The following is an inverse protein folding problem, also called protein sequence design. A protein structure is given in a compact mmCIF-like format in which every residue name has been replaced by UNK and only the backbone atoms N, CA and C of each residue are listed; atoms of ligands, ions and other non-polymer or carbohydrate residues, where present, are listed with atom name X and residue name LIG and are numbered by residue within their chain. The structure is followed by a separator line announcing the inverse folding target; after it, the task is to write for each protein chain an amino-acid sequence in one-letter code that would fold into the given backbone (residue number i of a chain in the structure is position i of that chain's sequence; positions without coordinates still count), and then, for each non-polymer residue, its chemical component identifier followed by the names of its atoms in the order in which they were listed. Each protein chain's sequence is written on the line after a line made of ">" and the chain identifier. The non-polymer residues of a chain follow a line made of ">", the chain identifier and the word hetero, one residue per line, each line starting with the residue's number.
data_IF_735412066846
#
_entry.id   IF_735412066846
#
_cell.length_a   1.000
_cell.length_b   1.000
_cell.length_c   1.000
_cell.angle_alpha   90.00
_cell.angle_beta   90.00
_cell.angle_gamma   90.00
#
_symmetry.space_group_name_H-M   'P 1'
#
loop_
_entity.id
_entity.type
_entity.pdbx_description
1 polymer ?
#
# COMPACT_ATOMS: atom_id res chain seq x y z
N UNK A 1 -28.68 4.51 19.19
CA UNK A 1 -27.37 5.36 19.60
C UNK A 1 -26.99 5.18 17.79
N UNK A 2 -26.17 6.47 17.24
CA UNK A 2 -25.54 6.61 15.74
C UNK A 2 -24.29 6.22 16.06
N UNK A 3 -23.39 5.09 15.96
CA UNK A 3 -21.94 4.81 16.19
C UNK A 3 -21.54 6.40 15.05
N UNK A 4 -20.94 7.49 15.49
CA UNK A 4 -20.01 8.10 14.73
C UNK A 4 -19.19 7.15 14.50
N UNK A 5 -19.14 7.60 13.00
CA UNK A 5 -18.24 6.79 11.91
C UNK A 5 -17.28 7.17 12.42
N UNK A 6 -16.28 6.23 12.70
CA UNK A 6 -14.42 6.55 13.30
C UNK A 6 -13.74 7.82 12.20
N UNK A 7 -13.53 8.47 11.51
CA UNK A 7 -12.29 8.72 10.16
C UNK A 7 -11.79 7.66 9.79
N UNK A 8 -12.35 8.01 8.62
CA UNK A 8 -11.18 6.62 7.60
C UNK A 8 -9.70 7.19 7.42
N UNK A 9 -8.70 6.55 7.36
CA UNK A 9 -7.33 7.27 6.63
C UNK A 9 -7.66 7.07 5.35
N UNK A 10 -6.94 7.95 4.82
CA UNK A 10 -6.25 7.97 3.15
C UNK A 10 -5.46 8.22 2.96
N UNK A 11 -4.79 6.70 2.60
CA UNK A 11 -3.01 6.57 2.54
C UNK A 11 -2.98 6.16 1.09
N UNK A 12 -2.15 6.68 0.59
CA UNK A 12 -1.07 6.64 -0.78
C UNK A 12 -0.24 5.84 -0.66
N UNK A 13 -0.30 4.56 -0.98
CA UNK A 13 1.01 3.80 -1.73
C UNK A 13 1.50 3.92 -2.97
N UNK A 14 2.51 4.12 -2.73
CA UNK A 14 4.05 3.92 -3.94
C UNK A 14 4.41 2.59 -3.76
N UNK A 15 4.66 1.73 -5.17
CA UNK A 15 5.27 0.80 -5.33
C UNK A 15 7.15 1.23 -5.72
N UNK A 16 8.04 0.86 -5.39
CA UNK A 16 9.18 1.66 -5.92
C UNK A 16 10.00 0.72 -6.04
N UNK A 17 10.98 0.48 -7.29
CA UNK A 17 12.23 0.26 -7.58
C UNK A 17 12.75 1.04 -8.15
N UNK A 18 13.82 0.87 -7.32
CA UNK A 18 15.46 1.58 -7.66
C UNK A 18 14.67 3.17 -6.92
N UNK A 19 15.37 4.30 -8.34
CA UNK A 19 14.81 5.50 -8.06
C UNK A 19 13.71 5.83 -8.06
N UNK A 20 12.82 5.02 -8.49
CA UNK A 20 11.33 4.95 -9.11
C UNK A 20 10.62 4.58 -8.45
N UNK A 21 9.27 5.09 -8.84
CA UNK A 21 7.86 4.49 -8.52
C UNK A 21 7.77 3.94 -10.18
N UNK A 22 7.05 2.87 -9.60
CA UNK A 22 6.54 2.09 -10.66
C UNK A 22 4.95 1.15 -10.21
N UNK A 23 3.92 1.50 -11.29
CA UNK A 23 3.15 0.76 -11.03
C UNK A 23 2.32 -0.63 -12.29
N UNK A 24 1.91 -1.45 -12.13
CA UNK A 24 0.93 -2.78 -12.37
C UNK A 24 -0.12 -3.01 -12.26
N UNK A 25 -0.67 -3.89 -13.18
CA UNK A 25 -2.48 -4.45 -12.87
C UNK A 25 -1.68 -5.85 -12.54
N UNK A 26 -2.31 -5.66 -11.29
CA UNK A 26 -2.47 -7.31 -10.42
C UNK A 26 -0.54 -7.61 -10.15
N UNK A 27 -0.31 -6.68 -10.01
CA UNK A 27 1.70 -6.64 -9.42
C UNK A 27 2.06 -7.07 -10.43
N UNK A 28 2.12 -7.36 -11.56
CA UNK A 28 2.66 -7.67 -13.34
C UNK A 28 2.80 -6.13 -14.03
N UNK A 29 3.81 -6.54 -14.92
CA UNK A 29 3.72 -5.10 -15.92
C UNK A 29 3.90 -3.63 -15.41
N UNK A 30 5.04 -4.07 -15.01
CA UNK A 30 5.73 -2.17 -13.92
C UNK A 30 5.78 -1.94 -15.11
N UNK A 31 5.49 -0.35 -14.76
CA UNK A 31 5.74 0.77 -15.76
C UNK A 31 6.47 1.62 -14.76
N UNK A 32 7.52 2.31 -15.12
CA UNK A 32 8.37 3.58 -14.26
C UNK A 32 6.99 4.47 -14.76
N UNK A 33 6.76 5.43 -13.13
CA UNK A 33 5.56 6.53 -13.00
C UNK A 33 6.81 7.97 -13.47
N UNK A 34 7.61 7.97 -12.25
CA UNK A 34 7.90 9.22 -11.48
C UNK A 34 9.10 8.58 -10.75
N UNK A 35 9.22 10.24 -9.88
CA UNK A 35 10.24 10.31 -8.88
C UNK A 35 9.09 9.77 -7.43
N UNK A 36 9.71 9.20 -6.38
CA UNK A 36 9.02 8.53 -5.40
C UNK A 36 9.18 9.85 -4.18
N UNK A 37 9.68 10.90 -3.75
CA UNK A 37 9.38 12.12 -3.38
C UNK A 37 8.88 13.15 -3.94
N UNK A 38 8.66 13.44 -5.05
CA UNK A 38 7.62 14.14 -6.10
C UNK A 38 6.02 13.70 -5.71
N UNK A 39 6.09 12.49 -5.77
CA UNK A 39 4.58 11.70 -5.46
C UNK A 39 4.42 11.98 -4.54
N UNK A 40 5.13 11.95 -3.04
CA UNK A 40 5.13 11.69 -1.71
C UNK A 40 4.80 12.80 -1.37
N UNK A 41 5.77 13.89 -1.26
CA UNK A 41 5.14 15.09 -1.28
C UNK A 41 3.58 16.05 -1.77
N UNK A 42 3.40 15.44 -3.03
CA UNK A 42 2.03 16.03 -3.85
C UNK A 42 0.88 15.23 -3.25
N UNK A 43 1.12 13.44 -2.71
CA UNK A 43 -0.15 13.55 -2.10
C UNK A 43 -0.16 13.72 -0.32
N UNK A 44 1.19 14.19 0.00
CA UNK A 44 1.11 15.18 1.39
C UNK A 44 0.33 16.50 1.36
N UNK A 45 0.26 17.22 0.19
CA UNK A 45 -0.20 18.37 -0.24
C UNK A 45 -1.41 18.41 -0.34
N UNK A 46 -1.86 17.22 -1.05
CA UNK A 46 -2.90 17.07 -0.74
C UNK A 46 -4.25 16.69 0.23
N UNK A 47 -3.54 16.34 1.21
CA UNK A 47 -4.16 16.15 2.35
C UNK A 47 -4.19 14.11 2.54
N UNK A 48 -3.16 13.81 2.35
CA UNK A 48 -2.97 12.12 2.74
C UNK A 48 -3.04 12.11 4.18
N UNK A 49 -3.75 10.68 4.75
CA UNK A 49 -2.79 10.76 6.07
C UNK A 49 -2.15 9.80 6.51
N UNK A 50 -1.58 9.24 5.46
CA UNK A 50 -0.56 8.31 5.56
C UNK A 50 0.19 8.10 4.34
N UNK A 51 1.30 7.84 3.96
CA UNK A 51 2.07 7.49 2.92
C UNK A 51 2.91 5.71 3.21
N UNK A 52 2.61 5.00 2.13
CA UNK A 52 3.17 3.88 2.45
C UNK A 52 4.13 3.37 1.01
N UNK A 53 5.52 3.56 1.22
CA UNK A 53 6.31 2.95 0.44
C UNK A 53 6.47 1.44 0.22
N UNK A 54 6.53 0.69 -0.70
CA UNK A 54 6.66 -0.64 -0.77
C UNK A 54 7.67 -0.99 -2.12
N UNK A 55 8.53 -1.33 -1.76
CA UNK A 55 10.08 -1.81 -2.37
C UNK A 55 9.76 -3.66 -3.21
N UNK A 56 9.09 -3.40 -4.37
CA UNK A 56 9.16 -4.32 -4.93
C UNK A 56 10.15 -5.21 -5.46
N UNK A 57 11.16 -4.69 -5.73
CA UNK A 57 12.12 -5.66 -5.83
C UNK A 57 13.47 -5.39 -4.85
N UNK A 58 12.94 -5.53 -3.79
CA UNK A 58 14.39 -5.52 -2.84
C UNK A 58 14.88 -7.05 -2.31
N UNK A 59 14.31 -7.95 -3.12
CA UNK A 59 14.90 -9.36 -3.12
C UNK A 59 16.19 -9.44 -4.42
N UNK A 60 16.28 -8.35 -5.25
CA UNK A 60 16.93 -8.42 -6.21
C UNK A 60 18.15 -7.61 -6.42
N UNK A 61 17.85 -6.38 -6.05
CA UNK A 61 18.53 -5.14 -5.62
C UNK A 61 19.35 -4.96 -3.98
N UNK A 62 20.07 -4.14 -4.37
CA UNK A 62 20.63 -3.45 -2.72
C UNK A 62 19.36 -2.74 -1.98
N UNK A 63 19.45 -2.98 -0.73
CA UNK A 63 18.64 -1.93 0.08
C UNK A 63 18.97 -0.47 0.49
N UNK A 64 20.05 -0.23 -0.22
CA UNK A 64 20.47 1.18 0.09
C UNK A 64 19.92 1.93 -0.92
N UNK A 65 19.36 1.46 -2.19
CA UNK A 65 18.73 3.19 -3.14
C UNK A 65 17.34 3.33 -1.65
N UNK A 66 16.35 2.14 -1.24
CA UNK A 66 15.29 2.44 -0.41
C UNK A 66 15.14 3.34 0.49
N UNK A 67 16.51 2.96 1.11
CA UNK A 67 17.13 3.93 2.94
C UNK A 67 17.11 5.32 2.40
N UNK A 68 17.90 5.54 1.01
CA UNK A 68 17.99 6.72 0.44
C UNK A 68 16.92 7.41 0.18
N UNK A 69 15.59 7.31 0.08
CA UNK A 69 15.02 7.57 -0.47
C UNK A 69 13.75 7.66 0.84
N UNK A 70 13.37 7.09 1.33
CA UNK A 70 12.70 6.96 3.17
C UNK A 70 13.11 8.30 3.36
N UNK A 71 14.45 8.59 3.63
CA UNK A 71 15.06 9.69 4.43
C UNK A 71 15.09 10.85 3.45
N UNK A 72 14.98 10.74 2.04
CA UNK A 72 14.93 12.57 1.54
C UNK A 72 13.64 12.43 2.09
N UNK A 73 12.33 11.58 1.47
CA UNK A 73 11.09 11.65 1.94
C UNK A 73 10.48 12.31 3.20
N UNK A 74 10.56 11.28 4.06
CA UNK A 74 10.75 12.23 5.45
C UNK A 74 10.96 13.13 5.93
N UNK A 75 12.45 13.69 4.98
CA UNK A 75 12.37 15.57 5.41
C UNK A 75 11.03 16.37 4.75
N UNK A 76 10.63 15.83 4.08
CA UNK A 76 9.47 16.90 3.24
C UNK A 76 8.08 16.38 3.59
N UNK A 77 7.37 15.52 3.99
CA UNK A 77 6.26 15.06 4.72
C UNK A 77 6.47 15.00 5.96
N UNK A 78 5.14 15.29 6.58
CA UNK A 78 4.96 15.65 8.18
C UNK A 78 3.81 14.55 8.63
N UNK A 79 3.59 13.24 7.77
CA UNK A 79 2.19 12.39 7.91
C UNK A 79 3.08 11.20 8.30
N UNK A 80 2.85 10.32 8.97
CA UNK A 80 2.96 8.83 8.80
C UNK A 80 3.31 8.42 7.66
N UNK A 81 4.94 7.87 7.80
CA UNK A 81 5.31 7.23 6.69
C UNK A 81 5.89 5.32 6.71
N UNK A 82 4.84 4.89 6.36
CA UNK A 82 5.13 3.27 6.66
C UNK A 82 5.65 2.41 5.06
N UNK A 83 6.72 1.88 5.36
CA UNK A 83 7.72 1.19 4.36
C UNK A 83 7.51 -0.24 4.20
N UNK A 84 7.28 -1.19 3.35
CA UNK A 84 7.45 -2.28 3.25
C UNK A 84 8.13 -2.79 2.13
N UNK A 85 8.37 -4.07 1.98
CA UNK A 85 9.64 -4.84 0.97
C UNK A 85 10.67 -5.18 1.47
N UNK A 86 11.81 -6.01 1.42
CA UNK A 86 12.56 -6.95 1.73
C UNK A 86 13.09 -6.82 3.00
N UNK A 87 12.76 -6.46 3.83
CA UNK A 87 12.54 -6.60 5.57
C UNK A 87 12.49 -7.58 5.81
N UNK A 88 13.72 -8.32 6.52
CA UNK A 88 13.65 -9.77 6.88
C UNK A 88 14.32 -10.06 8.24
N UNK A 89 14.58 -8.92 9.17
CA UNK A 89 15.24 -8.56 10.33
C UNK A 89 14.95 -7.45 10.98
N UNK A 90 15.34 -7.53 12.69
CA UNK A 90 15.39 -6.77 12.77
C UNK A 90 16.05 -5.73 12.63
N UNK A 91 17.24 -5.72 12.53
CA UNK A 91 18.10 -4.90 11.91
C UNK A 91 17.89 -4.41 10.81
N UNK A 92 16.60 -4.27 10.09
CA UNK A 92 16.31 -4.07 8.96
C UNK A 92 15.28 -3.15 8.73
N UNK A 93 14.40 -3.68 10.31
CA UNK A 93 13.23 -3.08 10.70
C UNK A 93 14.14 -1.56 11.22
N UNK A 94 15.28 -1.43 12.27
CA UNK A 94 15.94 -0.36 12.87
C UNK A 94 16.02 0.42 11.74
N UNK A 95 17.08 -0.16 10.85
CA UNK A 95 17.97 0.43 9.73
C UNK A 95 16.49 1.56 8.94
N UNK A 96 15.18 0.95 8.43
CA UNK A 96 14.36 1.67 8.14
C UNK A 96 14.02 2.81 8.91
N UNK A 97 13.55 2.39 10.24
CA UNK A 97 12.96 3.41 11.26
C UNK A 97 14.43 4.52 11.38
N UNK A 98 15.45 4.24 11.46
CA UNK A 98 16.33 5.50 11.06
C UNK A 98 16.94 6.35 10.30
N UNK A 99 16.47 5.48 9.30
CA UNK A 99 15.88 6.56 7.78
C UNK A 99 14.96 7.39 7.66
N UNK A 100 13.51 7.60 8.90
CA UNK A 100 12.81 8.13 9.26
C UNK A 100 10.98 7.49 9.01
N UNK A 101 10.84 5.92 8.69
CA UNK A 101 10.10 5.69 8.97
C UNK A 101 9.14 5.69 10.11
N UNK A 102 8.20 5.79 10.08
CA UNK A 102 7.09 5.56 11.50
C UNK A 102 6.96 4.15 11.66
N UNK A 103 6.16 3.44 10.65
CA UNK A 103 5.86 2.11 10.34
C UNK A 103 6.79 1.11 9.68
N UNK A 104 6.34 -0.15 9.86
CA UNK A 104 7.03 -1.10 9.14
C UNK A 104 6.10 -2.14 8.42
N UNK A 105 5.94 -2.43 7.09
CA UNK A 105 5.13 -3.19 6.62
C UNK A 105 6.01 -4.88 6.47
N UNK A 106 5.41 -5.98 6.79
CA UNK A 106 5.89 -7.09 6.82
C UNK A 106 5.20 -7.92 5.93
N UNK A 107 5.45 -8.91 4.73
CA UNK A 107 4.78 -9.73 4.28
C UNK A 107 5.37 -11.34 4.58
N UNK A 108 6.23 -11.54 2.91
CA UNK A 108 6.91 -12.12 3.10
C UNK A 108 8.33 -13.28 4.06
N UNK A 109 8.46 -12.21 5.03
CA UNK A 109 9.59 -12.43 6.32
C UNK A 109 8.80 -12.59 7.12
N UNK A 110 7.75 -12.41 7.43
CA UNK A 110 6.32 -12.65 8.34
C UNK A 110 6.01 -14.14 7.89
N UNK A 111 5.65 -14.32 6.89
CA UNK A 111 5.39 -15.54 6.87
C UNK A 111 5.79 -17.13 6.39
N UNK A 112 7.16 -16.49 5.87
CA UNK A 112 8.28 -17.56 6.31
C UNK A 112 9.36 -18.01 8.17
N UNK A 113 8.74 -16.90 8.79
CA UNK A 113 9.41 -16.56 10.11
C UNK A 113 8.18 -16.01 11.05
N UNK A 114 7.38 -16.37 11.22
CA UNK A 114 5.97 -15.76 12.30
C UNK A 114 7.24 -15.48 13.49
N UNK A 115 8.01 -16.04 13.98
CA UNK A 115 8.24 -15.62 15.10
C UNK A 115 9.67 -14.25 15.08
N UNK A 116 9.08 -13.36 13.86
CA UNK A 116 10.16 -12.18 13.34
C UNK A 116 8.58 -10.85 13.87
N UNK A 117 7.60 -11.40 14.12
CA UNK A 117 6.13 -10.33 14.25
C UNK A 117 6.63 -10.46 16.06
N UNK A 118 6.56 -11.43 16.56
CA UNK A 118 7.34 -11.46 17.99
C UNK A 118 8.23 -10.35 18.89
N UNK A 119 9.12 -10.88 17.80
CA UNK A 119 10.11 -10.12 18.25
C UNK A 119 10.49 -9.07 17.43
N UNK A 120 9.39 -8.17 16.20
CA UNK A 120 9.69 -7.03 16.03
C UNK A 120 8.46 -6.13 16.80
N UNK A 121 7.30 -6.85 17.46
CA UNK A 121 6.31 -6.16 18.35
C UNK A 121 7.35 -6.12 19.59
N UNK A 122 8.07 -6.79 20.09
CA UNK A 122 8.49 -6.59 21.71
C UNK A 122 9.45 -5.20 21.80
N UNK A 123 10.48 -5.15 20.17
CA UNK A 123 11.72 -4.36 20.27
C UNK A 123 10.79 -2.98 19.72
N UNK A 124 10.27 -2.90 18.77
CA UNK A 124 9.81 -1.84 18.10
C UNK A 124 7.84 -0.63 18.69
N UNK A 125 7.91 -1.82 19.10
CA UNK A 125 6.11 -1.83 19.47
C UNK A 125 4.78 -2.27 18.73
N UNK A 126 3.74 -2.75 18.73
CA UNK A 126 2.67 -2.71 18.35
C UNK A 126 2.46 -1.65 17.13
N UNK A 127 2.16 -0.45 17.50
CA UNK A 127 1.79 -0.04 16.84
C UNK A 127 2.63 0.21 15.39
N UNK A 128 4.20 0.30 15.62
CA UNK A 128 5.02 -0.06 14.06
C UNK A 128 5.08 -0.99 13.51
N UNK A 129 4.43 -2.19 13.79
CA UNK A 129 4.19 -3.23 12.78
C UNK A 129 2.94 -3.31 12.33
N UNK A 130 2.91 -3.43 11.24
CA UNK A 130 1.94 -3.47 9.87
C UNK A 130 2.10 -4.83 9.63
N UNK A 131 1.29 -5.99 9.52
CA UNK A 131 1.18 -6.87 8.74
C UNK A 131 0.18 -6.90 7.45
N UNK A 132 0.74 -7.25 5.98
CA UNK A 132 0.67 -6.70 4.91
C UNK A 132 0.20 -8.58 4.19
N UNK A 133 -1.07 -8.27 4.15
CA UNK A 133 -1.47 -9.94 3.73
C UNK A 133 -2.10 -9.62 2.37
N UNK A 134 -1.01 -10.39 1.62
CA UNK A 134 -1.76 -10.23 -0.32
C UNK A 134 -2.51 -11.48 -0.96
N UNK A 135 -3.92 -11.26 -1.25
CA UNK A 135 -4.68 -12.29 -1.32
C UNK A 135 -5.17 -12.16 -2.54
N UNK A 136 -5.48 -13.36 -3.05
CA UNK A 136 -5.69 -13.85 -4.79
C UNK A 136 -6.66 -14.29 -4.65
N UNK A 137 -7.61 -14.16 -5.48
CA UNK A 137 -9.08 -15.25 -5.91
C UNK A 137 -8.96 -16.78 -6.64
N UNK A 138 -8.78 -17.05 -6.21
CA UNK A 138 -8.36 -18.75 -7.17
C UNK A 138 -9.12 -19.80 -6.99
N UNK A 139 -10.20 -20.14 -8.03
CA UNK A 139 -10.52 -21.30 -7.96
C UNK A 139 -11.73 -21.20 -7.39
N UNK A 140 -12.47 -20.27 -7.19
CA UNK A 140 -13.63 -19.27 -5.72
C UNK A 140 -12.97 -19.15 -4.93
N UNK A 141 -11.44 -19.72 -4.23
CA UNK A 141 -10.62 -19.62 -2.72
C UNK A 141 -9.82 -18.48 -2.47
N UNK A 142 -9.83 -17.69 -1.51
CA UNK A 142 -8.97 -16.60 -1.24
C UNK A 142 -7.80 -17.40 -0.61
N UNK A 143 -6.38 -17.35 -1.31
CA UNK A 143 -5.45 -17.49 -1.43
C UNK A 143 -4.59 -16.64 -0.89
N UNK A 144 -3.60 -16.73 0.11
CA UNK A 144 -2.31 -16.00 0.43
C UNK A 144 -1.27 -16.06 -0.35
N UNK A 145 -0.71 -15.04 -0.87
CA UNK A 145 0.29 -14.71 -1.65
C UNK A 145 1.61 -14.12 -0.85
N UNK A 146 2.78 -14.85 -1.10
CA UNK A 146 4.06 -13.90 -0.90
C UNK A 146 4.69 -13.60 -2.14
N UNK A 147 5.85 -12.91 -1.76
CA UNK A 147 7.53 -12.47 -2.90
C UNK A 147 6.14 -11.97 -3.87
N UNK A 148 5.57 -10.68 -3.67
CA UNK A 148 5.12 -9.93 -4.37
C UNK A 148 4.08 -10.58 -5.00
N UNK A 149 3.35 -11.30 -5.00
CA UNK A 149 1.84 -11.95 -5.37
C UNK A 149 2.36 -13.14 -6.21
N UNK A 150 4.17 -13.90 -6.31
CA UNK A 150 3.99 -14.77 -7.20
C UNK A 150 4.00 -15.95 -6.70
N UNK A 151 3.86 -16.53 -5.08
CA UNK A 151 4.03 -17.56 -4.39
C UNK A 151 2.84 -17.58 -3.67
N UNK A 152 1.78 -18.81 -3.72
CA UNK A 152 1.03 -19.57 -2.89
C UNK A 152 1.82 -19.32 -1.27
N UNK A 153 1.31 -19.33 -0.10
CA UNK A 153 1.68 -19.20 1.02
C UNK A 153 1.35 -20.66 1.66
N UNK A 154 0.55 -21.43 1.11
CA UNK A 154 -0.47 -22.57 1.81
C UNK A 154 -1.11 -22.61 3.03
N UNK A 155 -1.32 -20.99 3.39
CA UNK A 155 -1.73 -20.96 5.00
C UNK A 155 -3.35 -20.19 4.70
N UNK A 156 -4.34 -21.18 5.76
CA UNK A 156 -5.09 -20.88 5.92
C UNK A 156 -5.48 -19.17 5.78
N UNK A 157 -5.88 -17.89 5.51
CA UNK A 157 -6.33 -16.73 5.71
C UNK A 157 -6.92 -16.41 7.05
N UNK A 158 -7.84 -16.87 7.59
CA UNK A 158 -8.65 -16.81 9.15
C UNK A 158 -7.50 -17.45 9.83
N UNK A 159 -6.84 -18.23 9.78
CA UNK A 159 -5.67 -18.67 10.84
C UNK A 159 -4.78 -17.40 10.86
N UNK A 160 -4.00 -17.47 9.58
CA UNK A 160 -2.99 -16.38 9.57
C UNK A 160 -3.49 -14.50 10.13
N UNK A 161 -4.40 -14.72 9.64
CA UNK A 161 -4.92 -13.18 10.57
C UNK A 161 -5.00 -13.01 11.91
N UNK A 162 -5.66 -14.30 12.51
CA UNK A 162 -5.75 -14.76 14.03
C UNK A 162 -4.07 -15.04 14.39
N UNK A 163 -3.12 -15.67 14.29
CA UNK A 163 -1.53 -15.92 14.17
C UNK A 163 -1.38 -14.52 14.15
N UNK A 164 -1.21 -13.91 13.24
CA UNK A 164 -0.77 -11.91 12.76
C UNK A 164 -0.93 -11.46 14.80
N UNK A 165 -2.20 -11.34 14.79
CA UNK A 165 -2.66 -10.63 15.66
C UNK A 165 -2.72 -11.11 17.34
N UNK A 166 -2.58 -12.41 17.37
CA UNK A 166 -1.79 -12.84 18.95
C UNK A 166 -0.23 -12.71 18.84
N UNK A 167 0.28 -12.86 17.80
CA UNK A 167 1.88 -12.61 17.69
C UNK A 167 1.87 -10.81 18.20
N UNK A 168 0.67 -9.95 18.24
CA UNK A 168 0.90 -8.62 18.46
C UNK A 168 0.65 -7.32 17.22
N UNK A 169 0.80 -8.00 16.08
CA UNK A 169 0.45 -7.23 15.19
C UNK A 169 -0.45 -5.84 15.33
N UNK A 170 0.20 -4.48 14.97
CA UNK A 170 -0.82 -3.30 15.23
C UNK A 170 -2.02 -3.38 14.71
N UNK A 171 -1.40 -3.74 13.10
CA UNK A 171 -2.79 -3.06 11.99
C UNK A 171 -2.47 -4.52 10.55
N UNK A 172 -3.36 -4.67 10.38
CA UNK A 172 -3.44 -5.38 8.89
C UNK A 172 -3.67 -4.78 7.72
N UNK A 173 -3.07 -4.97 6.49
CA UNK A 173 -3.22 -4.21 5.24
C UNK A 173 -3.63 -5.55 4.45
N UNK A 174 -4.70 -5.23 4.40
CA UNK A 174 -5.13 -6.56 2.94
C UNK A 174 -5.42 -6.07 1.88
N UNK A 175 -4.68 -6.48 1.28
CA UNK A 175 -4.52 -6.57 -0.85
C UNK A 175 -5.51 -7.50 -1.39
N UNK A 176 -6.29 -7.03 -2.17
CA UNK A 176 -6.94 -7.69 -3.24
C UNK A 176 -6.16 -7.86 -3.82
N UNK A 177 -5.27 -9.01 -4.48
CA UNK A 177 -4.98 -8.85 -5.26
C UNK A 177 -5.62 -8.56 -7.22
N UNK A 178 -6.31 -9.68 -7.08
CA UNK A 178 -7.16 -9.64 -8.40
C UNK A 178 -7.87 -8.36 -8.61
N UNK A 179 -7.78 -7.49 -7.72
CA UNK A 179 -8.32 -6.32 -7.59
C UNK A 179 -7.56 -5.01 -8.29
N UNK A 180 -6.45 -5.38 -7.09
CA UNK A 180 -5.03 -3.64 -7.78
C UNK A 180 -5.09 -3.82 -8.97
N UNK A 181 -4.72 -2.37 -9.45
CA UNK A 181 -5.22 -1.79 -10.27
C UNK A 181 -6.24 -1.80 -11.35
N UNK A 182 -6.96 -2.51 -11.30
CA UNK A 182 -8.60 -2.86 -12.30
C UNK A 182 -9.51 -1.51 -12.54
N UNK A 183 -9.74 -0.61 -11.06
CA UNK A 183 -10.32 -0.07 -11.47
C UNK A 183 -11.80 -0.64 -11.23
N UNK A 184 -12.68 -2.08 -11.11
CA UNK A 184 -13.43 -2.73 -10.33
C UNK A 184 -13.85 -2.38 -9.19
N UNK A 185 -13.80 -1.79 -8.65
CA UNK A 185 -14.15 -1.56 -6.71
C UNK A 185 -13.27 -2.57 -6.07
N UNK A 186 -13.36 -2.34 -4.53
CA UNK A 186 -12.86 -2.90 -3.72
C UNK A 186 -13.64 -4.55 -3.66
N UNK A 187 -12.94 -5.60 -3.22
CA UNK A 187 -13.12 -6.86 -2.80
C UNK A 187 -13.88 -6.61 -1.62
N UNK A 188 -15.56 -6.87 -1.59
CA UNK A 188 -16.21 -6.65 -0.47
C UNK A 188 -16.43 -7.91 0.35
N UNK A 189 -16.65 -9.04 -0.49
CA UNK A 189 -16.78 -10.54 -0.08
C UNK A 189 -15.26 -10.39 0.45
N UNK A 190 -14.14 -10.23 0.65
CA UNK A 190 -12.91 -10.60 0.99
C UNK A 190 -13.25 -9.55 2.35
N UNK A 191 -13.05 -8.56 2.48
CA UNK A 191 -13.06 -7.97 3.60
C UNK A 191 -14.03 -8.02 4.53
N UNK A 192 -15.55 -8.65 3.99
CA UNK A 192 -16.78 -9.27 5.21
C UNK A 192 -16.26 -10.25 5.80
N UNK A 193 -15.74 -11.28 4.74
CA UNK A 193 -14.79 -11.81 5.59
C UNK A 193 -13.93 -12.13 6.80
N UNK A 194 -13.19 -10.60 6.37
CA UNK A 194 -11.82 -10.50 7.54
C UNK A 194 -11.99 -9.78 8.08
N UNK A 195 -13.50 -8.99 8.21
CA UNK A 195 -14.13 -8.54 9.43
C UNK A 195 -14.72 -8.82 10.69
N UNK A 196 -14.99 -10.93 10.07
CA UNK A 196 -15.64 -11.49 11.29
C UNK A 196 -14.48 -11.10 12.58
N UNK A 197 -13.59 -11.59 12.03
CA UNK A 197 -12.23 -12.50 12.97
C UNK A 197 -11.48 -10.98 13.09
N UNK A 198 -10.74 -9.74 12.40
CA UNK A 198 -10.06 -8.91 12.63
C UNK A 198 -10.37 -8.06 13.59
N UNK A 199 -9.42 -7.79 14.75
CA UNK A 199 -9.28 -6.97 15.98
C UNK A 199 -9.04 -5.86 15.99
N UNK A 200 -7.52 -5.70 15.16
CA UNK A 200 -6.39 -4.48 14.95
C UNK A 200 -7.37 -3.82 13.92
N UNK A 201 -6.47 -2.86 14.10
CA UNK A 201 -6.77 -1.70 12.95
C UNK A 201 -6.62 -2.62 11.60
N UNK A 202 -7.78 -2.07 10.56
CA UNK A 202 -7.80 -3.06 9.32
C UNK A 202 -7.83 -1.55 7.86
N UNK A 203 -6.94 -1.41 7.23
CA UNK A 203 -6.42 -1.05 6.13
C UNK A 203 -6.41 -1.86 4.88
N UNK A 204 -7.52 -1.47 4.01
CA UNK A 204 -7.78 -2.50 2.52
C UNK A 204 -7.26 -1.37 1.34
N UNK A 205 -7.00 -2.87 0.32
CA UNK A 205 -6.58 -2.45 -0.78
C UNK A 205 -6.99 -2.90 -1.88
N UNK A 206 -6.94 -2.49 -3.26
CA UNK A 206 -7.19 -2.61 -4.52
C UNK A 206 -8.68 -2.66 -5.13
N UNK A 207 -8.33 -1.93 -6.06
CA UNK A 207 -9.65 -2.35 -7.22
C UNK A 207 -10.27 -0.83 -6.73
N UNK A 208 -9.94 0.40 -6.19
CA UNK A 208 -10.71 1.62 -6.04
C UNK A 208 -10.49 2.51 -7.96
N UNK A 209 -11.38 2.71 -8.33
CA UNK A 209 -11.19 3.36 -9.66
C UNK A 209 -12.17 4.78 -9.75
N UNK A 210 -13.53 4.61 -8.71
CA UNK A 210 -14.32 5.99 -8.73
C UNK A 210 -14.36 6.29 -7.23
N UNK A 211 -15.01 7.23 -7.31
CA UNK A 211 -16.24 8.11 -6.07
C UNK A 211 -16.73 7.03 -5.97
N UNK A 212 -17.47 6.37 -6.41
CA UNK A 212 -18.40 5.28 -6.23
C UNK A 212 -17.90 4.02 -4.95
N UNK A 213 -16.98 3.64 -5.07
CA UNK A 213 -16.02 2.70 -4.47
C UNK A 213 -15.63 3.14 -3.32
N UNK A 214 -15.52 4.47 -3.15
CA UNK A 214 -15.14 5.38 -2.28
C UNK A 214 -16.67 5.42 -1.40
N UNK A 215 -17.45 5.81 -1.73
CA UNK A 215 -18.43 5.71 -0.95
C UNK A 215 -18.87 4.21 -0.92
N UNK A 216 -18.90 2.99 -0.95
CA UNK A 216 -19.12 2.11 -1.37
C UNK A 216 -18.38 1.66 0.23
N UNK A 217 -17.41 1.73 -0.38
CA UNK A 217 -16.00 1.14 1.28
C UNK A 217 -15.99 1.75 2.14
N UNK A 218 -16.57 3.20 2.51
CA UNK A 218 -16.92 3.85 3.86
C UNK A 218 -17.86 3.54 4.52
N UNK A 219 -18.85 2.50 4.15
CA UNK A 219 -19.83 2.35 4.64
C UNK A 219 -19.44 0.70 5.25
N UNK A 220 -18.09 0.29 5.37
CA UNK A 220 -17.57 -0.95 5.99
C UNK A 220 -17.19 -0.83 6.66
N UNK A 221 -16.17 -1.47 7.80
CA UNK A 221 -15.72 -1.73 9.35
C UNK A 221 -14.34 -1.53 8.64
N UNK A 222 -13.85 -0.46 7.92
CA UNK A 222 -12.12 -0.06 7.91
C UNK A 222 -11.93 0.59 8.55
N UNK A 223 -10.56 0.97 8.42
CA UNK A 223 -10.03 1.83 9.10
C UNK A 223 -9.31 2.87 8.77
N UNK A 224 -8.64 2.36 6.96
CA UNK A 224 -8.40 3.45 6.20
C UNK A 224 -8.45 2.28 4.61
N UNK A 225 -8.06 3.24 3.60
CA UNK A 225 -8.55 2.86 2.47
C UNK A 225 -6.60 3.28 1.32
N UNK A 226 -6.42 2.11 0.89
CA UNK A 226 -5.13 2.63 0.68
C UNK A 226 -5.43 2.25 -0.69
N UNK A 227 -4.83 3.27 -1.52
CA UNK A 227 -4.77 3.53 -3.09
C UNK A 227 -3.56 4.00 -3.81
N UNK A 228 -3.25 3.65 -5.00
CA UNK A 228 -2.30 3.62 -5.73
C UNK A 228 -2.31 3.84 -7.19
N UNK A 229 -2.92 2.86 -8.49
CA UNK A 229 -3.07 3.09 -9.64
C UNK A 229 -4.15 4.27 -9.48
N UNK A 230 -4.96 4.67 -9.04
CA UNK A 230 -5.99 5.78 -9.53
C UNK A 230 -5.62 6.76 -9.51
N UNK A 231 -4.34 7.08 -8.21
CA UNK A 231 -4.37 8.24 -7.74
C UNK A 231 -3.29 8.36 -8.82
N UNK A 232 -2.20 7.82 -9.25
CA UNK A 232 -1.13 7.96 -9.92
C UNK A 232 -1.45 8.25 -11.04
N UNK A 233 -2.72 7.85 -12.23
CA UNK A 233 -2.77 7.71 -13.32
C UNK A 233 -3.51 9.07 -13.03
N UNK A 234 -4.69 9.95 -11.86
CA UNK A 234 -4.61 11.15 -12.14
C UNK A 234 -4.04 12.20 -12.36
N UNK A 235 -2.80 11.66 -11.03
CA UNK A 235 -1.92 12.97 -11.11
C UNK A 235 -1.32 13.09 -12.27
N UNK A 236 -0.78 11.92 -13.34
CA UNK A 236 -0.08 11.81 -14.17
C UNK A 236 -0.78 12.57 -15.57
N UNK A 237 -2.53 12.54 -15.71
CA UNK A 237 -3.27 13.33 -16.16
C UNK A 237 -3.40 14.49 -15.96
N UNK A 238 -3.38 15.13 -15.02
CA UNK A 238 -3.55 16.40 -14.89
C UNK A 238 -2.05 17.39 -14.57
N UNK A 239 -0.94 16.31 -15.58
CA UNK A 239 0.27 16.84 -15.49
C UNK A 239 0.46 17.70 -16.51
N UNK A 240 0.49 18.90 -16.72
CA UNK A 240 0.93 20.20 -17.74
C UNK A 240 2.26 19.72 -18.54
N UNK A 241 2.53 20.32 -20.16
CA UNK A 241 3.55 19.42 -21.26
C UNK A 241 4.63 20.03 -20.82
N UNK A 242 5.18 20.83 -19.82
CA UNK A 242 6.03 21.13 -18.93
C UNK A 242 6.83 20.18 -18.29
N UNK A 243 6.27 18.89 -17.78
CA UNK A 243 7.13 18.05 -17.17
C UNK A 243 7.98 17.58 -17.61
N UNK A 244 8.90 18.02 -17.18
CA UNK A 244 10.64 17.12 -17.02
C UNK A 244 10.15 15.71 -16.84
N UNK A 245 10.68 14.40 -17.14
CA UNK A 245 10.52 13.21 -17.27
C UNK A 245 12.34 12.83 -16.94
N UNK A 246 12.37 13.25 -15.38
CA UNK A 246 13.75 13.08 -14.70
C UNK A 246 14.31 11.42 -14.63
N UNK A 247 13.45 10.93 -14.82
CA UNK A 247 13.53 9.12 -15.25
C UNK A 247 14.77 8.99 -15.93
N UNK A 248 15.95 7.87 -15.65
CA UNK A 248 16.83 7.41 -16.72
C UNK A 248 16.42 6.05 -17.00
N UNK A 249 15.29 5.63 -16.46
CA UNK A 249 14.76 4.37 -17.26
C UNK A 249 13.00 4.13 -17.39
N UNK A 250 12.57 3.69 -18.20
CA UNK A 250 10.93 3.36 -18.90
C UNK A 250 10.75 3.62 -20.17
N UNK A 251 9.43 3.45 -20.31
CA UNK A 251 8.54 3.62 -21.26
C UNK A 251 7.93 5.19 -21.57
N UNK A 252 8.88 6.04 -21.67
CA UNK A 252 8.55 7.12 -21.44
C UNK A 252 7.48 8.11 -22.74
N UNK A 253 7.55 7.63 -23.68
CA UNK A 253 6.23 7.37 -24.56
C UNK A 253 4.55 7.35 -23.97
N UNK A 254 4.61 6.34 -22.96
CA UNK A 254 3.37 6.36 -21.93
C UNK A 254 2.94 7.17 -21.31
N UNK A 255 3.82 8.02 -20.60
CA UNK A 255 3.76 8.84 -19.60
C UNK A 255 3.40 9.98 -20.61
N UNK A 256 4.08 10.26 -22.06
CA UNK A 256 4.02 11.38 -22.65
C UNK A 256 2.08 11.86 -23.42
N UNK A 257 2.27 10.42 -23.90
CA UNK A 257 0.66 10.15 -24.40
C UNK A 257 -0.19 10.29 -23.63
N UNK A 258 -0.27 10.36 -22.23
CA UNK A 258 -1.27 10.13 -21.24
C UNK A 258 -2.34 9.49 -21.26
N UNK A 259 -1.86 8.38 -21.92
CA UNK A 259 -2.24 6.95 -21.87
C UNK A 259 -2.66 6.16 -20.57
N UNK A 260 -4.18 6.53 -20.01
CA UNK A 260 -4.75 5.52 -19.27
C UNK A 260 -4.98 4.07 -19.45
N UNK A 261 -4.19 2.92 -19.47
CA UNK A 261 -4.90 1.77 -19.92
C UNK A 261 -6.10 1.59 -19.38
N UNK A 262 -6.47 2.27 -18.78
CA UNK A 262 -8.19 1.90 -17.58
C UNK A 262 -8.31 2.90 -17.19
N UNK A 263 -10.18 2.81 -17.78
CA UNK A 263 -10.94 4.19 -17.47
C UNK A 263 -11.28 4.50 -15.95
N UNK A 264 -9.91 5.19 -15.35
CA UNK A 264 -9.94 5.54 -13.81
C UNK A 264 -10.58 6.92 -14.26
N UNK A 265 -12.17 7.39 -13.32
CA UNK A 265 -12.55 8.49 -13.28
C UNK A 265 -11.69 8.93 -12.56
N UNK A 266 -11.21 10.10 -12.86
CA UNK A 266 -10.20 11.52 -11.88
C UNK A 266 -10.52 10.49 -10.46
N UNK A 267 -10.23 10.85 -9.66
CA UNK A 267 -9.46 10.86 -8.47
C UNK A 267 -8.51 10.99 -7.46
N UNK A 268 -8.87 12.33 -6.95
CA UNK A 268 -7.99 12.11 -6.15
C UNK A 268 -7.99 12.44 -4.65
N UNK A 269 -6.82 12.72 -3.60
CA UNK A 269 -6.93 12.43 -2.58
C UNK A 269 -8.01 13.82 -1.93
N UNK A 270 -8.04 14.91 -2.33
CA UNK A 270 -8.86 16.23 -1.57
C UNK A 270 -10.56 15.50 -1.84
N UNK A 271 -10.85 14.93 -3.14
CA UNK A 271 -11.98 14.84 -3.49
C UNK A 271 -12.57 13.59 -2.80
N UNK A 272 -11.38 12.21 -2.33
CA UNK A 272 -11.51 11.15 -1.86
C UNK A 272 -11.82 11.89 0.43
N UNK A 273 -11.04 12.91 0.48
CA UNK A 273 -11.22 13.26 1.93
C UNK A 273 -12.50 13.65 2.03
N UNK A 274 -13.74 14.34 1.20
CA UNK A 274 -14.51 15.08 0.67
C UNK A 274 -15.69 14.09 0.96
N UNK A 275 -15.10 13.25 0.62
CA UNK A 275 -16.55 11.78 0.60
C UNK A 275 -16.28 11.19 2.02
N UNK A 276 -15.22 11.12 2.48
CA UNK A 276 -14.75 10.04 3.98
C UNK A 276 -15.08 11.09 5.00
N UNK A 277 -15.10 12.98 5.00
CA UNK A 277 -14.94 13.35 5.93
C UNK A 277 -16.71 13.66 6.11
N UNK A 278 -17.36 13.29 4.86
CA UNK A 278 -18.85 13.75 5.00
C UNK A 278 -19.94 12.96 5.79
#
# INVERSE_FOLDING_TARGET
>A
MSRKLKLKRVIARLDVKGPNIVKGVQMEGLRVLGDPEEFAEYYYNQGADEIIFSDIVASLYGRNSLLEVVSKTAKNIFIPLTVGGGIRSLKDINDVLRAGADKISLNSAAIKNPQLIDDAVKEFGSSTITIAIEVNLLDKKYEILYNNGRELAHIDLEKWIIECQERGAGEILLTAIHRDGTGQGFDIKLIDQVNKIVKVPLIVQGGAGSTKDIEKIISYKVDGIVLSSALHYTKIAQKDDTYKDTSSEGNKEFIKNKKTFLNFKNLDIKMIKQIVDS
#
